data_IF_705338290883
#
_entry.id   IF_705338290883
#
_cell.length_a   1.000
_cell.length_b   1.000
_cell.length_c   1.000
_cell.angle_alpha   90.00
_cell.angle_beta   90.00
_cell.angle_gamma   90.00
#
_symmetry.space_group_name_H-M   'P 1'
#
loop_
_entity.id
_entity.type
_entity.pdbx_description
1 polymer ?
#
# COMPACT_ATOMS: atom_id res chain seq x y z
N UNK A 1 -24.82 -18.26 0.82
CA UNK A 1 -24.12 -18.18 -0.37
C UNK A 1 -23.45 -16.55 -0.29
N UNK A 2 -21.99 -16.45 0.29
CA UNK A 2 -22.03 -14.79 -0.05
C UNK A 2 -21.22 -14.98 -1.60
N UNK A 3 -22.08 -13.42 -2.25
CA UNK A 3 -22.07 -12.96 -3.27
C UNK A 3 -20.38 -12.75 -3.44
N UNK A 4 -19.69 -13.71 -4.26
CA UNK A 4 -17.92 -13.16 -4.76
C UNK A 4 -17.99 -11.86 -4.65
N UNK A 5 -18.83 -11.01 -5.69
CA UNK A 5 -19.04 -9.30 -5.79
C UNK A 5 -18.46 -8.86 -4.11
N UNK A 6 -18.39 -9.05 -3.53
CA UNK A 6 -18.55 -8.18 -1.95
C UNK A 6 -17.01 -7.86 -1.40
N UNK A 7 -16.29 -9.31 -1.59
CA UNK A 7 -15.34 -9.24 -1.51
C UNK A 7 -13.89 -9.37 -2.61
N UNK A 8 -13.64 -7.94 -2.95
CA UNK A 8 -12.47 -7.99 -3.80
C UNK A 8 -10.94 -9.50 -3.78
N UNK A 9 -11.09 -9.43 -2.50
CA UNK A 9 -9.72 -10.57 -2.09
C UNK A 9 -10.36 -11.82 -2.65
N UNK A 10 -11.33 -12.24 -2.67
CA UNK A 10 -11.88 -13.66 -3.11
C UNK A 10 -11.69 -13.58 -4.39
N UNK A 11 -12.22 -13.00 -5.38
CA UNK A 11 -12.54 -12.58 -6.69
C UNK A 11 -11.23 -12.66 -7.61
N UNK A 12 -10.05 -11.89 -6.91
CA UNK A 12 -8.73 -11.88 -8.09
C UNK A 12 -7.47 -13.31 -7.78
N UNK A 13 -7.61 -14.00 -8.69
CA UNK A 13 -7.26 -15.07 -8.55
C UNK A 13 -5.24 -15.39 -8.76
N UNK A 14 -4.83 -14.44 -9.70
CA UNK A 14 -3.69 -14.86 -10.49
C UNK A 14 -2.38 -14.66 -9.69
N UNK A 15 -2.46 -13.48 -9.42
CA UNK A 15 -0.68 -12.95 -8.87
C UNK A 15 -0.60 -12.16 -7.46
N UNK A 16 -2.15 -11.34 -7.18
CA UNK A 16 -2.61 -9.98 -6.62
C UNK A 16 -2.84 -10.36 -5.06
N UNK A 17 -2.92 -11.38 -4.86
CA UNK A 17 -3.83 -11.48 -3.00
C UNK A 17 -2.11 -11.29 -2.29
N UNK A 18 -2.78 -9.59 -1.77
CA UNK A 18 -2.58 -9.22 -0.73
C UNK A 18 -2.16 -10.00 0.49
N UNK A 19 -3.10 -10.97 0.75
CA UNK A 19 -3.28 -11.95 1.93
C UNK A 19 -3.16 -13.10 1.55
N UNK A 20 -2.53 -13.68 0.35
CA UNK A 20 -1.60 -14.62 0.14
C UNK A 20 0.14 -14.54 0.51
N UNK A 21 0.33 -13.28 -0.18
CA UNK A 21 1.56 -12.83 0.02
C UNK A 21 2.14 -11.53 0.95
N UNK A 22 1.73 -11.63 1.66
CA UNK A 22 1.62 -10.13 2.81
C UNK A 22 3.20 -9.43 2.93
N UNK A 23 3.56 -8.26 1.85
CA UNK A 23 4.51 -7.73 1.49
C UNK A 23 4.40 -6.11 1.51
N UNK A 24 5.24 -5.76 2.75
CA UNK A 24 5.20 -4.42 2.76
C UNK A 24 3.59 -3.46 3.05
N UNK A 25 2.91 -4.42 3.72
CA UNK A 25 1.47 -3.43 4.06
C UNK A 25 1.93 -2.55 5.42
N UNK A 26 1.46 -1.20 5.03
CA UNK A 26 1.84 0.19 5.85
C UNK A 26 0.38 0.07 6.47
N UNK A 27 0.48 0.24 7.71
CA UNK A 27 -0.71 0.36 8.96
C UNK A 27 -0.06 1.33 9.78
N UNK A 28 -0.87 2.49 10.81
CA UNK A 28 -0.77 2.81 11.80
C UNK A 28 -0.74 1.69 13.03
N UNK A 29 -0.21 2.95 13.89
CA UNK A 29 -0.05 1.71 15.28
C UNK A 29 -1.46 1.06 15.58
N UNK A 30 -2.30 1.96 15.86
CA UNK A 30 -3.94 1.07 16.00
C UNK A 30 -4.65 0.25 14.67
N UNK A 31 -4.31 0.17 13.82
CA UNK A 31 -4.67 -0.34 12.72
C UNK A 31 -3.42 -1.45 12.90
N UNK A 32 -1.96 -1.61 13.23
CA UNK A 32 -1.07 -2.73 13.58
C UNK A 32 -2.12 -3.67 15.18
N UNK A 33 -2.06 -3.01 16.01
CA UNK A 33 -2.50 -3.78 17.57
C UNK A 33 -4.08 -4.28 17.23
N UNK A 34 -4.78 -3.39 16.82
CA UNK A 34 -6.17 -4.27 16.06
C UNK A 34 -6.35 -5.27 15.44
N UNK A 35 -5.48 -5.73 14.35
CA UNK A 35 -5.46 -6.42 13.12
C UNK A 35 -4.43 -7.47 13.10
N UNK A 36 -2.84 -7.47 13.86
CA UNK A 36 -1.95 -8.01 13.81
C UNK A 36 -1.08 -8.18 14.82
N UNK A 37 -1.44 -7.49 16.18
CA UNK A 37 -0.80 -7.72 17.69
C UNK A 37 -0.66 -9.33 17.89
N UNK A 38 -1.92 -9.68 17.64
CA UNK A 38 -1.84 -11.48 18.03
C UNK A 38 -0.81 -12.41 17.17
N UNK A 39 -0.34 -11.78 15.97
CA UNK A 39 0.37 -12.41 14.82
C UNK A 39 1.87 -11.72 14.81
N UNK A 40 2.38 -10.77 15.53
CA UNK A 40 3.33 -10.14 16.15
C UNK A 40 4.82 -10.88 15.79
N UNK A 41 4.67 -12.61 16.15
CA UNK A 41 5.54 -13.63 16.00
C UNK A 41 6.26 -13.74 14.72
N UNK A 42 5.00 -13.63 13.87
CA UNK A 42 5.08 -14.27 12.41
C UNK A 42 5.24 -13.20 11.68
N UNK A 43 5.82 -12.02 11.90
CA UNK A 43 5.63 -10.60 10.91
C UNK A 43 7.23 -10.75 10.53
N UNK A 44 7.54 -9.67 10.16
CA UNK A 44 8.63 -8.92 9.94
C UNK A 44 8.06 -7.71 9.75
N UNK A 45 8.25 -6.44 10.90
CA UNK A 45 7.54 -5.10 11.39
C UNK A 45 9.14 -4.46 11.11
N UNK A 46 9.04 -3.34 10.22
CA UNK A 46 9.70 -2.00 9.82
C UNK A 46 9.31 -0.85 10.38
N UNK A 47 9.24 -0.01 10.94
CA UNK A 47 9.11 1.32 11.41
C UNK A 47 9.76 2.36 10.13
N UNK A 48 8.66 2.68 9.33
CA UNK A 48 8.68 4.17 8.24
C UNK A 48 8.62 5.66 8.86
N UNK A 49 9.45 5.89 9.63
CA UNK A 49 8.93 7.18 10.21
C UNK A 49 7.71 6.74 11.17
N UNK A 50 6.66 7.72 11.05
CA UNK A 50 4.89 7.24 11.82
C UNK A 50 4.30 5.95 11.07
N UNK A 51 4.66 4.73 10.46
CA UNK A 51 3.84 3.56 9.95
C UNK A 51 5.04 2.76 10.17
N UNK A 52 3.52 1.94 10.37
CA UNK A 52 4.78 0.07 10.46
C UNK A 52 4.71 -0.44 9.42
N UNK A 53 5.92 -0.42 8.70
CA UNK A 53 5.70 -1.95 7.15
C UNK A 53 6.03 -2.93 7.82
N UNK A 54 4.60 -4.00 7.58
CA UNK A 54 4.65 -4.88 7.79
C UNK A 54 4.81 -6.33 6.71
N UNK A 55 5.18 -7.61 6.92
CA UNK A 55 5.65 -8.54 5.56
C UNK A 55 5.35 -9.58 6.65
N UNK A 56 5.02 -10.70 6.19
CA UNK A 56 5.51 -12.16 6.36
C UNK A 56 6.95 -12.74 6.32
N UNK A 57 7.01 -12.74 7.70
CA UNK A 57 8.73 -12.92 7.80
C UNK A 57 9.28 -14.00 6.80
N UNK A 58 8.80 -15.27 6.72
CA UNK A 58 9.04 -16.18 5.75
C UNK A 58 8.24 -15.90 4.55
N UNK A 59 8.04 -14.56 3.94
CA UNK A 59 6.90 -14.45 2.46
C UNK A 59 5.67 -15.23 2.09
N UNK A 60 5.24 -15.70 3.44
CA UNK A 60 4.28 -16.47 3.43
C UNK A 60 2.88 -15.81 3.59
N UNK A 61 1.85 -16.65 3.54
CA UNK A 61 0.55 -16.11 3.65
C UNK A 61 0.17 -15.21 4.88
N UNK A 62 -0.63 -14.00 4.53
CA UNK A 62 -1.63 -13.24 5.46
C UNK A 62 -1.75 -13.92 6.76
N UNK A 63 -1.25 -13.93 7.71
CA UNK A 63 -1.79 -14.64 9.41
C UNK A 63 -3.49 -14.56 9.38
N UNK A 64 -4.08 -13.55 9.12
CA UNK A 64 -5.22 -13.32 9.14
C UNK A 64 -6.10 -14.08 8.03
N UNK A 65 -5.85 -14.71 6.60
CA UNK A 65 -6.09 -15.24 5.80
C UNK A 65 -6.05 -16.80 6.26
N UNK A 66 -7.42 -17.07 6.85
CA UNK A 66 -7.98 -18.20 7.31
C UNK A 66 -8.75 -19.05 6.73
N UNK A 67 -9.18 -20.40 6.41
CA UNK A 67 -9.93 -21.18 5.89
C UNK A 67 -10.88 -20.28 4.35
N UNK A 68 -10.16 -19.52 3.65
CA UNK A 68 -9.78 -19.19 2.24
C UNK A 68 -10.40 -17.68 2.22
N UNK A 69 -10.93 -17.16 3.71
CA UNK A 69 -10.82 -15.87 3.94
C UNK A 69 -9.86 -14.88 4.79
N UNK A 70 -10.25 -13.55 4.55
CA UNK A 70 -9.77 -12.43 5.50
C UNK A 70 -10.53 -12.70 6.77
N UNK A 71 -10.37 -13.00 7.89
CA UNK A 71 -10.71 -13.19 9.03
C UNK A 71 -11.08 -11.27 9.84
N UNK A 72 -10.28 -10.99 9.31
CA UNK A 72 -10.57 -9.35 9.63
C UNK A 72 -11.07 -8.48 8.56
N UNK A 73 -12.17 -9.36 8.08
CA UNK A 73 -12.14 -8.40 6.64
C UNK A 73 -13.32 -6.98 6.76
N UNK A 74 -14.06 -7.21 7.55
CA UNK A 74 -14.36 -5.93 7.40
C UNK A 74 -13.93 -4.97 8.77
N UNK A 75 -12.82 -4.69 9.02
CA UNK A 75 -11.96 -4.43 10.01
C UNK A 75 -10.87 -4.02 9.48
N UNK A 76 -10.69 -4.55 8.03
CA UNK A 76 -9.66 -4.96 7.41
C UNK A 76 -8.32 -3.12 7.10
N UNK A 77 -7.28 -3.46 7.75
CA UNK A 77 -6.53 -1.92 7.47
C UNK A 77 -7.06 -1.29 6.18
N UNK A 78 -6.72 0.20 6.32
CA UNK A 78 -7.23 1.32 5.22
C UNK A 78 -6.36 0.73 3.76
N UNK A 79 -4.98 0.49 4.21
CA UNK A 79 -4.12 0.00 2.96
C UNK A 79 -4.74 -1.55 1.99
N UNK A 80 -5.68 -2.22 2.81
CA UNK A 80 -6.01 -2.90 2.29
C UNK A 80 -7.71 -2.93 1.91
N UNK A 81 -8.23 -2.03 2.38
CA UNK A 81 -9.29 -1.64 1.71
C UNK A 81 -8.94 -0.73 0.10
N UNK A 82 -8.38 0.04 0.53
CA UNK A 82 -7.36 1.13 -0.61
C UNK A 82 -8.00 -0.04 -2.09
N UNK A 83 -7.96 -1.66 -1.69
CA UNK A 83 -7.47 -2.10 -3.24
C UNK A 83 -8.55 -2.17 -4.42
N UNK A 84 -8.33 -2.29 -5.74
CA UNK A 84 -7.13 -2.05 -6.42
C UNK A 84 -6.20 -0.66 -6.13
N UNK A 85 -6.49 -0.07 -5.52
CA UNK A 85 -5.03 0.97 -5.16
C UNK A 85 -4.50 0.94 -4.27
N UNK A 86 -3.00 1.17 -4.74
CA UNK A 86 -1.90 1.05 -3.46
C UNK A 86 -1.35 2.21 -3.42
N UNK A 87 -0.78 2.75 -1.83
CA UNK A 87 -0.20 3.65 -1.63
C UNK A 87 1.08 4.04 -1.38
N UNK A 88 2.08 4.92 -2.10
CA UNK A 88 3.53 5.09 -2.07
C UNK A 88 3.72 6.18 -1.56
N UNK A 89 3.94 6.23 0.07
CA UNK A 89 4.78 7.12 0.62
C UNK A 89 5.92 8.12 -0.47
N UNK A 90 5.94 9.51 -0.70
CA UNK A 90 6.89 9.90 -1.39
C UNK A 90 7.24 11.44 -0.43
N UNK A 91 8.58 11.12 -0.36
CA UNK A 91 9.10 12.42 0.77
C UNK A 91 10.01 13.15 -0.27
N UNK A 92 9.75 14.07 -0.60
CA UNK A 92 10.46 15.39 -1.35
C UNK A 92 11.28 16.46 -0.14
N UNK A 93 10.85 16.09 0.37
CA UNK A 93 11.49 17.05 1.45
C UNK A 93 11.37 17.24 3.18
N UNK A 94 11.06 16.08 3.40
CA UNK A 94 11.10 15.57 4.87
C UNK A 94 9.97 16.49 5.85
N UNK A 95 8.93 17.52 5.28
CA UNK A 95 8.15 17.75 5.93
C UNK A 95 6.66 17.26 4.62
N UNK A 96 7.03 17.19 3.75
CA UNK A 96 5.59 16.62 2.63
C UNK A 96 5.91 15.32 2.46
N UNK A 97 4.51 14.27 2.95
CA UNK A 97 4.32 12.98 2.86
C UNK A 97 3.49 13.29 1.36
N UNK A 98 3.38 12.77 0.30
CA UNK A 98 2.40 12.00 -0.63
C UNK A 98 2.19 11.14 -0.79
N UNK A 99 1.19 10.69 -0.63
CA UNK A 99 1.22 9.58 -0.99
C UNK A 99 0.43 9.55 -2.51
N UNK A 100 0.80 8.58 -3.50
CA UNK A 100 0.16 8.57 -4.47
C UNK A 100 -0.16 7.22 -4.53
N UNK A 101 -1.80 7.26 -4.89
CA UNK A 101 -2.53 5.74 -5.30
C UNK A 101 -2.20 5.85 -7.07
N UNK A 102 -2.32 4.06 -7.39
CA UNK A 102 -2.13 3.62 -8.17
C UNK A 102 -2.76 2.43 -8.60
N UNK A 103 -3.29 1.96 -9.32
CA UNK A 103 -4.12 0.59 -9.89
C UNK A 103 -3.11 -0.04 -10.62
N UNK A 104 -1.99 -0.56 -10.23
CA UNK A 104 -1.40 -1.39 -11.20
C UNK A 104 -1.62 -2.90 -10.67
N UNK A 105 -2.68 -2.83 -10.63
CA UNK A 105 -3.42 -4.54 -10.43
C UNK A 105 -3.59 -5.47 -12.09
N UNK A 106 -3.17 -6.59 -11.52
CA UNK A 106 -3.87 -7.60 -13.08
C UNK A 106 -5.01 -8.34 -12.86
N UNK A 107 -5.58 -7.61 -11.59
CA UNK A 107 -6.72 -8.28 -11.34
C UNK A 107 -7.64 -8.01 -12.96
N UNK A 108 -8.47 -9.20 -13.26
CA UNK A 108 -9.35 -9.11 -14.55
C UNK A 108 -10.69 -8.51 -14.32
N UNK A 109 -10.60 -8.04 -12.79
CA UNK A 109 -11.93 -7.73 -12.34
C UNK A 109 -11.73 -6.13 -11.69
N UNK A 110 -10.11 -6.07 -12.22
CA UNK A 110 -9.98 -4.24 -11.49
C UNK A 110 -10.62 -3.24 -12.52
N UNK A 111 -11.87 -3.27 -13.46
CA UNK A 111 -12.61 -2.22 -13.91
C UNK A 111 -13.85 -2.43 -12.93
N UNK A 112 -14.00 -3.25 -12.57
CA UNK A 112 -15.45 -3.67 -11.64
C UNK A 112 -15.16 -3.23 -10.03
N UNK A 113 -13.71 -3.28 -10.02
CA UNK A 113 -13.36 -3.34 -8.69
C UNK A 113 -12.87 -2.23 -8.06
N UNK A 114 -12.03 -0.75 -9.85
CA UNK A 114 -12.10 -0.15 -9.39
C UNK A 114 -13.24 0.56 -8.84
N UNK A 115 -13.64 1.45 -7.71
CA UNK A 115 -14.32 1.87 -6.51
C UNK A 115 -14.39 3.41 -7.01
N UNK A 116 -14.86 4.10 -6.60
CA UNK A 116 -15.18 5.51 -6.29
C UNK A 116 -13.54 6.50 -5.93
N UNK A 117 -13.00 7.22 -6.85
CA UNK A 117 -11.32 7.78 -6.50
C UNK A 117 -11.50 8.31 -5.78
N UNK A 118 -12.34 9.28 -5.76
CA UNK A 118 -13.04 10.23 -3.84
C UNK A 118 -12.79 9.50 -3.13
N UNK A 119 -13.64 8.17 -2.81
CA UNK A 119 -13.32 7.35 -1.78
C UNK A 119 -12.18 6.75 -1.21
N UNK A 120 -11.43 6.39 -2.21
CA UNK A 120 -10.20 5.89 -2.35
C UNK A 120 -9.32 6.88 -1.99
N UNK A 121 -9.40 8.28 -2.46
CA UNK A 121 -8.42 9.45 -2.21
C UNK A 121 -8.63 10.14 -0.31
N UNK A 122 -9.85 10.18 -0.37
CA UNK A 122 -10.51 10.38 1.19
C UNK A 122 -9.55 9.55 2.34
N UNK A 123 -10.09 7.52 2.20
CA UNK A 123 -9.15 6.99 2.72
C UNK A 123 -8.02 6.95 2.62
N UNK A 124 -6.99 7.23 1.76
CA UNK A 124 -5.71 7.38 1.99
C UNK A 124 -5.44 9.09 2.63
N UNK A 125 -6.25 10.31 2.90
CA UNK A 125 -6.17 10.72 3.39
C UNK A 125 -6.39 10.66 4.78
N UNK A 126 -7.82 10.40 5.26
CA UNK A 126 -7.94 9.55 6.44
C UNK A 126 -6.34 8.84 7.17
N UNK A 127 -5.52 7.65 6.56
CA UNK A 127 -4.42 7.05 6.98
C UNK A 127 -3.54 8.29 7.35
N UNK A 128 -3.64 9.01 6.13
CA UNK A 128 -2.16 10.05 6.62
C UNK A 128 -2.70 10.79 7.64
N UNK A 129 -3.73 11.66 8.14
CA UNK A 129 -4.13 12.30 9.00
C UNK A 129 -3.27 11.21 10.37
N UNK A 130 -4.02 10.43 10.45
CA UNK A 130 -3.64 9.55 11.09
C UNK A 130 -2.37 9.44 11.49
N UNK A 131 -1.63 8.85 10.60
CA UNK A 131 -0.41 8.06 10.48
C UNK A 131 0.69 9.64 11.11
N UNK A 132 0.32 10.75 10.22
CA UNK A 132 1.04 12.07 10.66
C UNK A 132 0.87 12.97 11.34
N UNK A 133 -0.58 13.29 11.48
CA UNK A 133 -1.07 14.36 12.32
C UNK A 133 -1.07 15.52 11.36
N UNK A 134 -1.01 17.07 11.96
CA UNK A 134 -1.05 18.19 11.62
C UNK A 134 0.73 18.54 10.92
N UNK A 135 1.56 17.61 11.91
CA UNK A 135 2.73 18.00 11.43
C UNK A 135 3.14 17.62 10.09
N UNK A 136 2.50 17.36 8.80
CA UNK A 136 3.01 17.87 7.66
C UNK A 136 1.87 17.48 6.59
N UNK A 137 1.89 18.53 5.66
CA UNK A 137 1.26 18.95 4.21
C UNK A 137 1.16 17.32 3.55
N UNK A 138 0.02 16.90 3.86
CA UNK A 138 -0.39 15.10 3.19
C UNK A 138 -0.99 15.84 1.39
N UNK A 139 -0.34 15.77 0.51
CA UNK A 139 -0.94 15.68 -0.59
C UNK A 139 -1.08 14.24 -1.40
N UNK A 140 -2.06 13.68 -1.24
CA UNK A 140 -2.78 12.82 -2.27
C UNK A 140 -3.37 12.94 -3.53
N UNK A 141 -2.40 12.28 -4.39
CA UNK A 141 -2.76 12.16 -5.71
C UNK A 141 -2.46 11.00 -6.72
N UNK A 142 -4.08 10.83 -7.06
CA UNK A 142 -3.53 10.09 -8.42
C UNK A 142 -2.67 9.95 -9.45
N UNK A 143 -2.12 9.26 -9.88
CA UNK A 143 -0.85 9.18 -11.17
C UNK A 143 -1.48 8.14 -11.85
N UNK A 144 -1.26 9.29 -13.00
CA UNK A 144 -1.28 8.45 -14.34
C UNK A 144 -0.31 7.84 -14.92
N UNK A 145 -0.78 6.74 -15.60
CA UNK A 145 0.28 5.78 -16.43
C UNK A 145 1.76 6.76 -17.28
N UNK A 146 1.08 7.77 -17.45
CA UNK A 146 2.20 8.66 -18.19
C UNK A 146 2.89 9.50 -17.53
N UNK A 147 2.90 9.86 -16.22
CA UNK A 147 3.05 10.99 -14.88
C UNK A 147 4.56 10.20 -14.24
N UNK A 148 4.19 8.54 -14.23
CA UNK A 148 5.03 7.42 -13.91
C UNK A 148 6.19 7.62 -14.84
N UNK A 149 6.14 6.98 -15.83
CA UNK A 149 7.02 6.92 -16.98
C UNK A 149 7.99 8.19 -17.26
N UNK A 150 7.56 9.38 -16.90
CA UNK A 150 8.04 10.87 -17.03
C UNK A 150 8.88 10.43 -15.39
N UNK A 151 8.28 10.19 -14.21
CA UNK A 151 9.30 10.11 -12.91
C UNK A 151 10.43 8.67 -13.38
N UNK A 152 10.29 7.45 -13.93
CA UNK A 152 11.43 6.63 -14.04
C UNK A 152 12.28 7.36 -14.87
N UNK A 153 12.18 7.98 -16.10
CA UNK A 153 12.88 8.46 -16.88
C UNK A 153 13.96 9.39 -16.21
N UNK A 154 12.69 10.01 -15.38
CA UNK A 154 14.10 11.48 -14.39
C UNK A 154 14.95 10.36 -13.16
N UNK A 155 14.01 9.61 -12.88
CA UNK A 155 15.11 8.86 -11.58
C UNK A 155 16.42 7.99 -12.47
N UNK A 156 16.61 7.70 -13.80
CA UNK A 156 17.23 6.81 -14.46
C UNK A 156 18.36 8.08 -14.64
N UNK A 157 18.03 9.24 -15.42
CA UNK A 157 18.73 10.36 -15.67
C UNK A 157 19.54 10.59 -14.31
N UNK A 158 18.85 11.24 -13.08
CA UNK A 158 19.89 11.42 -11.72
C UNK A 158 20.45 9.67 -11.13
N UNK A 159 20.10 8.72 -11.47
CA UNK A 159 21.37 7.62 -11.26
C UNK A 159 22.50 7.62 -12.14
N UNK A 160 22.64 7.84 -13.49
CA UNK A 160 23.54 8.22 -14.41
C UNK A 160 24.11 9.08 -13.78
N UNK A 161 23.96 10.33 -13.86
CA UNK A 161 24.29 11.76 -13.48
C UNK A 161 25.30 11.50 -12.40
N UNK A 162 24.44 10.54 -10.97
CA UNK A 162 25.01 10.35 -9.91
C UNK A 162 26.77 9.50 -10.03
N UNK A 163 26.08 8.22 -10.93
CA UNK A 163 27.39 7.16 -11.37
C UNK A 163 28.43 7.89 -11.71
N UNK A 164 28.20 9.18 -12.56
CA UNK A 164 29.39 9.72 -13.98
C UNK A 164 30.18 10.10 -12.91
N UNK A 165 29.28 10.81 -11.89
CA UNK A 165 30.76 12.00 -10.96
C UNK A 165 31.01 11.12 -10.02
N UNK A 166 30.62 10.03 -9.43
CA UNK A 166 31.53 8.65 -8.48
C UNK A 166 33.21 8.35 -9.54
N UNK A 167 32.94 8.70 -10.54
CA UNK A 167 34.14 7.38 -11.76
C UNK A 167 34.96 8.73 -11.63
N UNK A 168 34.70 9.85 -11.91
CA UNK A 168 35.50 11.07 -12.48
C UNK A 168 36.12 11.77 -11.18
N UNK A 169 36.06 11.24 -9.98
CA UNK A 169 37.05 11.89 -9.05
C UNK A 169 37.92 10.19 -8.10
#
# INVERSE_FOLDING_TARGET
MSNTTDNPCLACSIHQDCCKRLTGLRLTEPEFERCFASHEPELAIEREDAVLVVSQRDGGVCPNWQDGGCVVYEDRPRECRLFPFTMYPTSNSGQLVSLRLHSETRCPLKRQLLGDREGAQQLAQEFADEAYGDSRVVSVRHESPFERVLRWSRQLVHAVHATVRKKGA
#
